data_IF_864419220706
#
_entry.id   IF_864419220706
#
_cell.length_a   1.000
_cell.length_b   1.000
_cell.length_c   1.000
_cell.angle_alpha   90.00
_cell.angle_beta   90.00
_cell.angle_gamma   90.00
#
_symmetry.space_group_name_H-M   'P 1'
#
loop_
_entity.id
_entity.type
_entity.pdbx_description
1 polymer ?
#
# COMPACT_ATOMS: atom_id res chain seq x y z
N UNK A 1 -13.72 10.46 13.90
CA UNK A 1 -13.23 11.52 13.03
C UNK A 1 -12.18 11.14 11.99
N UNK A 2 -12.75 10.29 11.10
CA UNK A 2 -11.65 9.37 10.21
C UNK A 2 -10.93 10.21 9.80
N UNK A 3 -10.22 10.84 9.42
CA UNK A 3 -9.27 11.22 8.97
C UNK A 3 -8.71 10.56 7.95
N UNK A 4 -9.21 11.18 6.34
CA UNK A 4 -9.11 10.29 5.25
C UNK A 4 -7.79 9.55 5.18
N UNK A 5 -7.75 8.26 4.97
CA UNK A 5 -6.89 7.38 4.59
C UNK A 5 -5.46 7.80 3.79
N UNK A 6 -6.40 9.04 3.21
CA UNK A 6 -5.37 9.72 2.26
C UNK A 6 -4.37 10.21 2.96
N UNK A 7 -5.07 11.06 3.85
CA UNK A 7 -3.90 11.78 4.97
C UNK A 7 -2.64 11.51 5.03
N UNK A 8 -3.20 10.23 5.82
CA UNK A 8 -2.11 8.98 6.58
C UNK A 8 -1.34 8.60 5.83
N UNK A 9 -2.09 8.09 4.14
CA UNK A 9 -0.80 7.51 3.24
C UNK A 9 -0.03 8.34 2.88
N UNK A 10 -0.39 9.88 2.54
CA UNK A 10 0.61 10.91 2.00
C UNK A 10 1.51 10.95 3.29
N UNK A 11 1.44 11.01 4.73
CA UNK A 11 2.32 11.40 6.02
C UNK A 11 3.40 10.56 5.97
N UNK A 12 3.03 9.33 5.95
CA UNK A 12 3.71 7.94 5.55
C UNK A 12 4.55 7.85 4.50
N UNK A 13 4.14 8.24 3.24
CA UNK A 13 4.93 8.42 2.11
C UNK A 13 5.95 9.36 2.35
N UNK A 14 5.65 11.03 3.24
CA UNK A 14 6.55 11.77 3.01
C UNK A 14 7.75 11.36 3.66
N UNK A 15 7.44 10.99 5.59
CA UNK A 15 8.42 10.82 6.32
C UNK A 15 9.18 9.36 5.65
N UNK A 16 8.81 8.46 4.97
CA UNK A 16 9.52 7.49 4.43
C UNK A 16 10.52 8.10 2.88
N UNK A 17 10.50 8.62 2.79
CA UNK A 17 10.73 9.28 1.53
C UNK A 17 10.37 8.76 0.31
N UNK A 18 8.80 8.16 0.12
CA UNK A 18 8.30 7.40 -0.98
C UNK A 18 7.77 8.28 -1.69
N UNK A 19 7.61 8.44 -3.04
CA UNK A 19 7.09 9.31 -4.18
C UNK A 19 5.35 9.13 -4.14
N UNK A 20 4.70 9.65 -4.33
CA UNK A 20 2.86 9.89 -4.17
C UNK A 20 2.73 10.15 -5.82
N UNK A 21 2.31 9.42 -6.45
CA UNK A 21 1.59 9.69 -7.52
C UNK A 21 0.78 10.31 -7.89
N UNK A 22 0.70 11.32 -9.04
CA UNK A 22 -0.22 12.03 -9.08
C UNK A 22 -1.81 12.03 -9.12
N UNK A 23 -1.66 10.75 -9.63
CA UNK A 23 -3.57 10.12 -9.73
C UNK A 23 -3.77 9.92 -8.82
N UNK A 24 -3.08 9.26 -7.25
CA UNK A 24 -3.25 8.72 -5.49
C UNK A 24 -4.34 9.93 -5.35
N UNK A 25 -4.25 11.23 -5.65
CA UNK A 25 -4.93 12.44 -5.01
C UNK A 25 -6.13 12.45 -5.69
N UNK A 26 -6.62 11.80 -6.41
CA UNK A 26 -7.82 11.99 -7.68
C UNK A 26 -8.62 10.76 -6.72
N UNK A 27 -8.45 9.52 -6.07
CA UNK A 27 -9.54 8.75 -5.43
C UNK A 27 -9.33 8.61 -3.87
N UNK A 28 -10.38 7.77 -3.58
CA UNK A 28 -10.63 7.86 -2.67
C UNK A 28 -9.60 6.86 -2.20
N UNK A 29 -8.93 7.49 -0.44
CA UNK A 29 -7.96 6.15 -0.48
C UNK A 29 -8.74 5.43 0.53
N UNK A 30 -7.92 4.39 0.24
CA UNK A 30 -8.63 2.75 0.99
C UNK A 30 -7.88 2.65 2.14
N UNK A 31 -8.51 1.93 3.11
CA UNK A 31 -7.44 0.91 4.39
C UNK A 31 -6.10 0.47 3.73
N UNK A 32 -5.68 0.01 2.57
CA UNK A 32 -4.76 -0.84 2.38
C UNK A 32 -4.19 0.20 0.77
N UNK A 33 -2.87 -0.05 1.02
CA UNK A 33 -2.17 0.75 0.12
C UNK A 33 -0.42 -0.39 -0.40
N UNK A 34 -0.33 -0.71 -1.27
CA UNK A 34 0.64 -0.93 -1.81
C UNK A 34 2.00 -0.05 -2.35
N UNK A 35 3.46 -0.40 -1.81
CA UNK A 35 4.37 0.39 -2.18
C UNK A 35 5.02 -0.48 -3.21
N UNK A 36 5.56 -0.01 -4.37
CA UNK A 36 6.62 -0.35 -5.44
C UNK A 36 7.60 -0.03 -4.96
N UNK A 37 8.26 -1.09 -4.33
CA UNK A 37 10.22 -1.03 -4.20
C UNK A 37 11.10 -1.45 -5.44
N UNK A 38 10.65 -1.92 -6.34
CA UNK A 38 11.49 -1.80 -7.27
C UNK A 38 11.64 -0.91 -8.15
N UNK A 39 11.17 0.75 -7.65
CA UNK A 39 10.73 2.13 -8.13
C UNK A 39 12.13 2.75 -7.06
N UNK A 40 13.02 3.27 -7.94
CA UNK A 40 14.44 4.40 -6.83
C UNK A 40 14.03 5.87 -7.21
N UNK A 41 13.63 6.56 -6.60
CA UNK A 41 13.32 6.42 -5.25
C UNK A 41 11.84 5.27 -5.51
N UNK A 42 11.35 4.74 -3.83
CA UNK A 42 10.33 3.85 -4.07
C UNK A 42 8.89 4.84 -3.90
N UNK A 43 8.23 4.08 -4.73
CA UNK A 43 6.72 4.55 -5.17
C UNK A 43 5.81 3.97 -4.58
N UNK A 44 4.77 5.19 -4.19
CA UNK A 44 3.27 4.29 -3.98
C UNK A 44 2.52 4.33 -5.30
N UNK A 45 1.41 3.07 -5.39
CA UNK A 45 0.76 2.77 -6.06
C UNK A 45 -0.38 3.66 -5.86
N UNK A 46 -1.03 4.24 -6.86
CA UNK A 46 -2.29 5.01 -7.03
C UNK A 46 -3.55 4.43 -6.80
N UNK A 47 -3.74 3.43 -6.52
CA UNK A 47 -4.47 2.51 -6.01
C UNK A 47 -4.41 1.80 -4.67
N UNK A 48 -5.70 1.77 -3.89
CA UNK A 48 -5.71 1.62 -2.37
C UNK A 48 -6.90 1.20 -2.79
N UNK A 49 -6.99 0.04 -1.41
CA UNK A 49 -8.22 -0.66 -1.34
C UNK A 49 -8.74 -0.83 0.26
N UNK A 50 -9.95 -0.60 0.25
CA UNK A 50 -11.18 -1.45 1.18
C UNK A 50 -10.44 -2.65 1.92
N UNK A 51 -10.72 -3.37 0.75
CA UNK A 51 -11.04 -5.21 1.26
C UNK A 51 -9.16 -5.55 1.33
N UNK A 52 -9.08 -6.46 1.85
CA UNK A 52 -7.72 -7.44 1.71
C UNK A 52 -7.94 -8.21 0.73
N UNK A 53 -9.20 -8.84 -0.10
CA UNK A 53 -9.13 -9.36 -0.67
C UNK A 53 -8.74 -8.92 -2.01
N UNK A 54 -8.96 -7.39 -2.52
CA UNK A 54 -8.88 -6.52 -3.69
C UNK A 54 -7.30 -6.16 -3.45
N UNK A 55 -6.48 -6.23 -2.14
CA UNK A 55 -4.71 -6.05 -2.16
C UNK A 55 -4.45 -7.33 -2.70
N UNK A 56 -5.00 -8.47 -2.08
CA UNK A 56 -4.06 -9.94 -2.26
C UNK A 56 -4.60 -10.28 -3.76
N UNK A 57 -5.90 -9.80 -4.33
CA UNK A 57 -5.98 -9.86 -6.24
C UNK A 57 -5.00 -9.06 -6.83
N UNK A 58 -4.61 -8.17 -6.24
CA UNK A 58 -3.70 -6.90 -7.05
C UNK A 58 -2.39 -7.44 -6.87
N UNK A 59 -1.76 -7.82 -5.55
CA UNK A 59 -0.18 -8.52 -5.54
C UNK A 59 -0.70 -9.78 -6.15
N UNK A 60 -1.06 -10.70 -6.33
CA UNK A 60 -0.90 -12.12 -6.85
C UNK A 60 -0.75 -11.66 -8.31
N UNK A 61 -1.48 -11.07 -9.02
CA UNK A 61 -2.16 -10.61 -10.85
C UNK A 61 -1.21 -9.70 -11.28
N UNK A 62 -0.56 -8.58 -10.19
CA UNK A 62 -0.28 -7.14 -10.89
C UNK A 62 1.02 -7.48 -9.95
N UNK A 63 1.42 -7.39 -9.05
CA UNK A 63 2.41 -7.27 -8.67
C UNK A 63 3.66 -8.51 -8.42
N UNK A 64 3.18 -9.50 -9.14
CA UNK A 64 3.73 -11.16 -9.52
C UNK A 64 4.94 -10.63 -10.22
N UNK A 65 6.03 -10.85 -9.28
CA UNK A 65 7.78 -10.33 -9.70
C UNK A 65 8.43 -9.35 -9.32
N UNK A 66 7.10 -8.47 -8.83
CA UNK A 66 7.53 -7.10 -8.16
C UNK A 66 8.17 -7.01 -6.58
N UNK A 67 8.95 -6.54 -6.69
CA UNK A 67 9.01 -6.17 -4.88
C UNK A 67 7.67 -4.88 -4.66
N UNK A 68 6.74 -5.56 -3.82
CA UNK A 68 5.97 -4.89 -3.61
C UNK A 68 5.53 -4.61 -2.05
N UNK A 69 5.73 -3.74 -1.24
CA UNK A 69 5.31 -3.43 0.09
C UNK A 69 3.79 -3.70 0.38
N UNK A 70 3.31 -4.12 0.93
CA UNK A 70 1.81 -3.39 1.34
C UNK A 70 1.59 -3.24 2.86
N UNK A 71 0.70 -2.22 2.86
CA UNK A 71 0.43 -1.62 4.19
C UNK A 71 -0.85 -1.44 4.53
N UNK A 72 -1.26 -1.90 5.68
CA UNK A 72 -2.46 -1.60 6.65
C UNK A 72 -2.49 -0.06 7.56
N UNK A 73 -3.22 0.36 6.76
CA UNK A 73 -3.35 2.07 7.63
C UNK A 73 -4.33 1.83 9.00
N UNK A 74 -5.30 1.19 8.96
CA UNK A 74 -5.99 1.06 9.80
C UNK A 74 -5.30 0.24 11.22
N UNK A 75 -4.49 -0.82 11.29
CA UNK A 75 -3.91 -1.75 11.76
C UNK A 75 -2.25 -1.17 12.11
N UNK A 76 -2.20 -0.32 11.14
CA UNK A 76 -0.75 0.72 11.27
C UNK A 76 0.25 -0.51 11.12
N UNK A 77 0.17 -0.87 10.18
CA UNK A 77 1.41 -2.47 10.33
C UNK A 77 1.42 -2.91 8.68
N UNK A 78 3.05 -3.38 8.20
CA UNK A 78 3.08 -3.83 7.20
C UNK A 78 2.28 -5.52 6.95
N UNK A 79 2.32 -5.43 5.57
CA UNK A 79 1.77 -6.99 5.13
C UNK A 79 2.74 -7.11 3.84
N UNK A 80 3.06 -8.53 4.17
CA UNK A 80 3.86 -9.41 2.77
C UNK A 80 2.85 -10.44 2.59
N UNK A 81 3.18 -10.48 1.19
CA UNK A 81 2.38 -11.27 0.26
C UNK A 81 3.37 -12.80 0.89
N UNK A 82 2.59 -13.26 0.84
CA UNK A 82 3.40 -15.12 1.35
C UNK A 82 3.48 -15.55 -0.14
N UNK A 83 3.19 -15.32 -1.53
CA UNK A 83 3.56 -15.37 -3.18
C UNK A 83 2.46 -16.81 -3.09
N UNK A 84 1.20 -16.68 -2.64
CA UNK A 84 0.21 -17.45 -3.29
C UNK A 84 -0.88 -16.67 -3.48
N UNK A 85 -1.36 -16.17 -1.77
CA UNK A 85 -2.65 -15.86 -1.91
C UNK A 85 -3.36 -14.78 -0.81
N UNK A 86 -2.29 -14.92 -0.17
CA UNK A 86 -2.21 -14.35 1.69
C UNK A 86 -1.63 -13.29 1.98
N UNK A 87 -2.07 -12.29 2.50
CA UNK A 87 -1.11 -11.22 3.08
C UNK A 87 -0.76 -11.51 4.57
N UNK A 88 0.37 -12.01 5.26
CA UNK A 88 0.89 -11.89 6.56
C UNK A 88 1.10 -10.53 7.00
N UNK A 89 0.60 -10.82 8.26
CA UNK A 89 1.17 -8.96 9.06
C UNK A 89 2.62 -9.40 9.51
N UNK A 90 2.92 -8.41 9.44
CA UNK A 90 4.27 -8.19 9.56
C UNK A 90 4.67 -7.03 10.66
N UNK A 91 5.90 -6.50 10.36
CA UNK A 91 6.21 -5.21 11.47
C UNK A 91 5.31 -4.28 11.69
N UNK A 92 4.73 -3.39 12.52
CA UNK A 92 4.32 -2.09 12.83
C UNK A 92 5.12 -0.66 12.85
N UNK A 93 4.17 0.23 12.41
CA UNK A 93 4.87 1.23 12.12
C UNK A 93 4.25 2.61 12.40
#
# INVERSE_FOLDING_TARGET
>A
MFGSYKKKIEAYCEAAGIEVPIGFERHSAGRYAAIDLDSNPPKLVATTWSSVQDAVHYMANLAGGRRTRMLDFLKRRELTFNGKDNLVPGKLF
#
